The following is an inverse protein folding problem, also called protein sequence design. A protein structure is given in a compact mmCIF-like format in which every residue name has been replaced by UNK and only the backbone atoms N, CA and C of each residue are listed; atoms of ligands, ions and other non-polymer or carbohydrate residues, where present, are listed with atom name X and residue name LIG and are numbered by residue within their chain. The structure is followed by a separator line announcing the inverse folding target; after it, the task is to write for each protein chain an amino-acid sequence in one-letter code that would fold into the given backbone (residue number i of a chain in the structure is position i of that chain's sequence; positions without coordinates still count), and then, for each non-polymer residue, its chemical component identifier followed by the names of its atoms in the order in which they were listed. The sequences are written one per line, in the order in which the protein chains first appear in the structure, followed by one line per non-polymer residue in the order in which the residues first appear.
data_IF_632063387664
#
_entry.id   IF_632063387664
#
_cell.length_a   1.000
_cell.length_b   1.000
_cell.length_c   1.000
_cell.angle_alpha   90.00
_cell.angle_beta   90.00
_cell.angle_gamma   90.00
#
_symmetry.space_group_name_H-M   'P 1'
#
loop_
_entity.id
_entity.type
_entity.pdbx_description
1 polymer ?
#
# COMPACT_ATOMS: atom_id res chain seq x y z
N UNK A 1 -13.81 24.66 -7.74
CA UNK A 1 -13.57 23.90 -9.14
C UNK A 1 -11.55 24.44 -9.56
N UNK A 2 -11.04 23.58 -10.07
CA UNK A 2 -10.48 23.00 -10.21
C UNK A 2 -9.99 23.00 -11.65
N UNK A 3 -9.02 24.59 -12.29
CA UNK A 3 -8.86 24.95 -13.58
C UNK A 3 -8.06 24.53 -14.62
N UNK A 4 -7.43 24.99 -15.10
CA UNK A 4 -6.24 24.95 -16.13
C UNK A 4 -5.47 25.85 -15.55
N UNK A 5 -6.03 26.91 -14.93
CA UNK A 5 -5.13 28.03 -14.41
C UNK A 5 -4.89 28.06 -12.89
N UNK A 6 -5.09 27.17 -11.98
CA UNK A 6 -5.10 27.37 -10.62
C UNK A 6 -3.23 26.64 -10.59
N UNK A 7 -2.64 27.84 -10.18
CA UNK A 7 -1.01 26.93 -9.91
C UNK A 7 -0.62 25.89 -8.98
N UNK A 8 -1.22 26.18 -7.97
CA UNK A 8 -1.23 25.12 -7.11
C UNK A 8 -2.39 24.62 -6.51
N UNK A 9 -2.71 22.81 -5.16
CA UNK A 9 -3.74 22.62 -4.68
C UNK A 9 -3.58 22.03 -3.98
N UNK A 10 -4.32 22.09 -3.01
CA UNK A 10 -4.61 21.03 -1.58
C UNK A 10 -5.82 20.53 -2.08
N UNK A 11 -6.02 19.61 -2.05
CA UNK A 11 -6.73 18.41 -1.83
C UNK A 11 -7.63 17.68 -1.42
N UNK A 12 -8.65 17.60 -0.46
CA UNK A 12 -8.92 16.85 1.13
C UNK A 12 -10.44 16.39 0.32
N UNK A 13 -10.76 14.77 0.42
CA UNK A 13 -12.20 14.42 -0.08
C UNK A 13 -12.20 13.43 1.24
N UNK A 14 -13.18 13.32 1.82
CA UNK A 14 -13.38 12.42 2.98
C UNK A 14 -15.07 11.74 2.64
N UNK A 15 -15.76 12.25 1.65
CA UNK A 15 -17.38 11.96 1.78
C UNK A 15 -16.55 10.66 0.03
N UNK A 16 -16.28 11.00 -1.10
CA UNK A 16 -15.76 10.35 -2.34
C UNK A 16 -15.24 9.00 -1.84
N UNK A 17 -15.05 8.15 -2.72
CA UNK A 17 -14.15 6.68 -2.73
C UNK A 17 -12.87 7.13 -3.04
N UNK A 18 -11.86 7.46 -1.82
CA UNK A 18 -10.92 7.76 -2.03
C UNK A 18 -10.11 6.55 -2.67
N UNK A 19 -10.63 5.24 -3.08
CA UNK A 19 -9.81 4.01 -3.63
C UNK A 19 -10.37 3.74 -5.10
N UNK A 20 -11.35 5.09 -5.56
CA UNK A 20 -11.83 5.26 -7.14
C UNK A 20 -10.93 6.34 -7.70
N UNK A 21 -10.30 6.18 -8.49
CA UNK A 21 -9.40 6.98 -9.18
C UNK A 21 -10.07 8.20 -9.86
N UNK A 22 -11.54 7.93 -10.35
CA UNK A 22 -11.89 8.85 -11.15
C UNK A 22 -12.28 9.97 -10.15
N UNK A 23 -12.36 10.24 -8.71
CA UNK A 23 -12.28 11.24 -8.02
C UNK A 23 -11.26 12.35 -8.30
N UNK A 24 -9.90 11.82 -8.53
CA UNK A 24 -8.97 12.96 -8.43
C UNK A 24 -9.00 13.44 -10.25
N UNK A 25 -8.75 14.50 -10.42
CA UNK A 25 -9.10 15.85 -11.23
C UNK A 25 -7.22 16.23 -11.64
N UNK A 26 -6.34 15.98 -10.80
CA UNK A 26 -5.42 16.71 -10.63
C UNK A 26 -4.93 18.40 -11.02
N UNK A 27 -4.13 19.02 -10.93
CA UNK A 27 -3.69 20.02 -10.78
C UNK A 27 -2.16 20.21 -11.42
N UNK A 28 -2.03 21.97 -11.68
CA UNK A 28 -0.50 22.17 -11.90
C UNK A 28 0.81 22.04 -11.28
N UNK A 29 0.37 21.82 -9.87
CA UNK A 29 1.52 21.27 -8.90
C UNK A 29 -0.17 21.50 -7.23
N UNK A 30 0.28 19.46 -7.11
CA UNK A 30 -0.26 19.56 -6.33
C UNK A 30 0.52 19.65 -4.49
N UNK A 31 -0.09 20.61 -3.77
CA UNK A 31 1.11 20.90 -2.85
C UNK A 31 0.38 20.26 -1.38
N UNK A 32 -0.50 19.48 -1.74
CA UNK A 32 -1.35 18.72 -0.25
C UNK A 32 -2.33 18.23 -0.79
N UNK A 33 -2.28 16.78 -0.39
CA UNK A 33 -2.92 15.96 -0.32
C UNK A 33 -3.20 14.70 0.59
N UNK A 34 -4.16 14.01 1.07
CA UNK A 34 -4.24 12.78 1.74
C UNK A 34 -5.06 12.32 2.65
N UNK A 35 -5.10 10.93 3.59
CA UNK A 35 -5.91 10.73 4.12
C UNK A 35 -5.26 10.17 5.40
N UNK A 36 -6.34 10.35 6.47
CA UNK A 36 -5.87 10.16 8.21
C UNK A 36 -5.58 8.62 8.45
N UNK A 37 -4.47 7.84 9.84
CA UNK A 37 -4.88 6.55 9.19
C UNK A 37 -4.35 6.26 10.97
N UNK A 38 -4.45 6.14 11.91
CA UNK A 38 -4.05 5.66 13.14
C UNK A 38 -2.42 5.11 13.39
N UNK A 39 -1.80 5.35 14.08
CA UNK A 39 -0.50 4.97 14.23
C UNK A 39 -0.43 3.72 14.72
N UNK A 40 0.76 2.70 14.62
CA UNK A 40 0.64 1.32 14.54
C UNK A 40 0.45 1.01 16.02
N UNK A 41 -0.24 -0.54 16.09
CA UNK A 41 -0.61 -0.87 17.61
C UNK A 41 0.31 -0.60 18.49
N UNK A 42 1.87 -1.41 18.51
CA UNK A 42 2.54 -0.89 19.49
C UNK A 42 3.31 0.45 20.13
N UNK A 43 2.61 1.32 18.75
CA UNK A 43 3.24 3.03 19.28
C UNK A 43 2.30 3.41 20.44
N UNK A 44 1.15 2.82 20.88
CA UNK A 44 0.26 3.19 21.89
C UNK A 44 0.66 2.58 22.89
N UNK A 45 0.02 2.24 24.18
CA UNK A 45 0.62 2.09 25.40
C UNK A 45 -0.43 0.58 25.85
N UNK A 46 -0.10 -0.20 24.66
CA UNK A 46 -1.80 -1.06 24.77
C UNK A 46 -0.78 -2.42 25.57
N UNK A 47 -0.11 -2.33 26.19
CA UNK A 47 0.21 -3.44 27.51
C UNK A 47 -0.38 -2.80 28.45
N UNK A 48 -1.10 -1.42 28.93
CA UNK A 48 -1.60 -1.25 30.21
C UNK A 48 -2.92 -0.51 30.23
N UNK A 49 -3.12 -0.66 28.63
CA UNK A 49 -4.78 -0.52 27.92
C UNK A 49 -5.95 -1.47 27.98
N UNK A 50 -6.38 -1.77 28.25
CA UNK A 50 -7.95 -2.21 27.76
C UNK A 50 -8.15 -1.67 26.23
N UNK A 51 -9.15 -2.66 25.80
CA UNK A 51 -9.78 -2.37 24.25
C UNK A 51 -10.67 -0.46 24.42
N UNK A 52 -11.58 -0.49 25.54
CA UNK A 52 -12.40 0.54 26.37
C UNK A 52 -11.39 1.72 26.48
N UNK A 53 -10.29 1.72 27.41
CA UNK A 53 -9.48 2.64 27.85
C UNK A 53 -8.79 3.38 26.05
N UNK A 54 -8.39 1.99 25.67
CA UNK A 54 -7.65 2.40 24.14
C UNK A 54 -8.59 3.49 23.55
N UNK A 55 -9.61 3.09 23.35
CA UNK A 55 -10.58 3.92 22.86
C UNK A 55 -10.75 5.26 22.73
N UNK A 56 -10.99 5.19 24.26
CA UNK A 56 -11.38 6.85 24.85
C UNK A 56 -9.90 7.56 24.51
N UNK A 57 -9.06 6.73 24.60
CA UNK A 57 -7.18 8.11 24.23
C UNK A 57 -7.34 8.08 23.05
N UNK A 58 -7.74 7.06 21.94
CA UNK A 58 -7.63 7.74 20.60
C UNK A 58 -8.63 8.56 20.31
N UNK A 59 -9.84 8.44 21.03
CA UNK A 59 -11.02 9.57 20.52
C UNK A 59 -10.38 10.75 21.31
N UNK A 60 -9.66 10.92 22.20
CA UNK A 60 -9.36 12.21 22.61
C UNK A 60 -8.10 12.82 22.06
N UNK A 61 -7.45 11.82 21.47
CA UNK A 61 -5.78 12.23 20.78
C UNK A 61 -6.12 12.81 19.13
N UNK A 62 -7.74 12.36 18.87
CA UNK A 62 -7.91 12.56 17.45
C UNK A 62 -8.78 14.55 17.69
N UNK A 63 -7.75 15.07 16.73
CA UNK A 63 -8.30 16.48 16.58
C UNK A 63 -8.21 16.71 15.08
N UNK A 64 -8.96 15.95 14.34
CA UNK A 64 -9.66 16.58 13.03
C UNK A 64 -10.93 16.81 13.42
N UNK A 65 -11.35 17.69 12.74
CA UNK A 65 -13.11 18.19 13.08
C UNK A 65 -14.30 16.99 13.06
N UNK A 66 -13.72 16.26 12.17
CA UNK A 66 -14.62 14.69 11.35
C UNK A 66 -14.28 13.74 12.35
N UNK A 67 -13.35 13.77 13.44
CA UNK A 67 -13.25 12.69 14.00
C UNK A 67 -12.29 11.44 13.63
N UNK A 68 -12.64 10.62 13.82
CA UNK A 68 -12.92 9.23 13.43
C UNK A 68 -13.58 8.65 12.00
N UNK A 69 -14.60 9.33 11.86
CA UNK A 69 -15.54 8.57 11.02
C UNK A 69 -14.82 8.68 9.59
N UNK A 70 -14.29 9.88 8.87
CA UNK A 70 -13.25 9.38 7.48
C UNK A 70 -12.85 8.02 7.65
N UNK A 71 -11.94 7.33 8.43
CA UNK A 71 -10.90 6.36 8.83
C UNK A 71 -12.18 5.59 8.68
N UNK A 72 -13.29 5.50 9.60
CA UNK A 72 -14.42 4.17 9.21
C UNK A 72 -14.65 4.16 8.40
N UNK A 73 -15.00 5.13 7.55
CA UNK A 73 -16.08 5.05 6.62
C UNK A 73 -15.40 4.78 5.05
N UNK A 74 -13.99 4.86 5.13
CA UNK A 74 -13.16 4.39 3.93
C UNK A 74 -12.90 2.78 4.24
N UNK A 75 -12.46 2.61 5.50
CA UNK A 75 -12.41 1.20 5.68
C UNK A 75 -13.63 0.38 5.81
N UNK A 76 -14.58 0.70 5.50
CA UNK A 76 -16.36 -0.18 5.96
C UNK A 76 -16.43 0.15 4.14
N UNK A 77 -16.19 0.74 2.94
CA UNK A 77 -16.41 1.12 2.01
C UNK A 77 -16.15 -0.08 1.23
N UNK A 78 -14.54 -0.49 1.30
CA UNK A 78 -13.60 -0.80 0.71
C UNK A 78 -13.26 -2.61 1.19
N UNK A 79 -12.78 -2.34 2.59
CA UNK A 79 -12.02 -3.47 3.41
C UNK A 79 -13.43 -4.47 4.72
N UNK A 80 -13.26 -5.20 5.27
CA UNK A 80 -13.80 -5.83 5.91
C UNK A 80 -13.59 -5.08 6.64
N UNK A 81 -14.79 -4.73 7.80
CA UNK A 81 -14.97 -4.36 9.13
C UNK A 81 -14.89 -5.45 10.54
N UNK A 82 -13.85 -5.10 11.36
CA UNK A 82 -13.49 -5.94 12.71
C UNK A 82 -14.60 -5.94 12.95
N UNK A 83 -15.29 -6.82 14.13
CA UNK A 83 -16.14 -7.33 14.57
C UNK A 83 -15.71 -6.08 16.06
N UNK A 84 -16.39 -5.16 16.39
CA UNK A 84 -16.58 -4.34 17.82
C UNK A 84 -16.22 -5.08 19.29
N UNK A 85 -16.71 -6.30 19.31
CA UNK A 85 -16.96 -6.86 20.72
C UNK A 85 -15.18 -8.08 20.44
N UNK A 86 -14.50 -7.84 19.24
CA UNK A 86 -13.50 -8.70 18.96
C UNK A 86 -12.16 -8.32 20.12
N UNK A 87 -11.70 -9.17 20.83
CA UNK A 87 -10.56 -8.33 21.64
C UNK A 87 -9.17 -7.81 20.77
N UNK A 88 -9.03 -8.24 19.47
CA UNK A 88 -8.44 -7.69 18.60
C UNK A 88 -8.71 -6.20 18.06
N UNK A 89 -9.97 -6.12 18.21
CA UNK A 89 -10.71 -4.56 17.53
C UNK A 89 -9.62 -3.47 16.91
N UNK A 90 -9.10 -3.28 17.67
CA UNK A 90 -8.28 -2.34 17.87
C UNK A 90 -6.80 -2.03 17.09
N UNK A 91 -6.43 -3.32 17.69
CA UNK A 91 -5.16 -3.87 16.15
C UNK A 91 -5.35 -3.85 14.79
N UNK A 92 -6.89 -4.35 14.58
CA UNK A 92 -7.27 -4.85 13.31
C UNK A 92 -7.93 -3.59 12.98
N UNK A 93 -8.96 -2.97 13.06
CA UNK A 93 -9.09 -1.18 12.91
C UNK A 93 -7.74 -0.31 12.93
N UNK A 94 -6.64 -0.22 13.66
CA UNK A 94 -5.44 0.62 13.04
C UNK A 94 -4.95 -0.23 11.82
N UNK A 95 -4.19 -1.80 11.96
CA UNK A 95 -4.11 -2.20 10.47
C UNK A 95 -4.74 -1.58 9.66
N UNK A 96 -6.15 -1.64 9.39
CA UNK A 96 -7.03 -1.21 8.46
C UNK A 96 -7.08 -0.04 7.75
N UNK A 97 -6.82 0.85 9.00
CA UNK A 97 -6.42 2.44 8.64
C UNK A 97 -5.44 2.36 7.78
N UNK A 98 -4.50 2.19 8.02
CA UNK A 98 -3.27 2.26 7.10
C UNK A 98 -3.38 1.59 5.87
N UNK A 99 -4.16 0.26 5.82
CA UNK A 99 -4.33 0.09 4.57
C UNK A 99 -5.05 1.09 3.68
N UNK A 100 -5.71 1.44 3.98
CA UNK A 100 -6.94 2.29 3.38
C UNK A 100 -6.40 3.48 3.20
N UNK A 101 -5.49 4.36 3.66
CA UNK A 101 -4.71 5.45 3.97
C UNK A 101 -3.70 4.94 2.41
N UNK A 102 -3.11 4.15 2.45
CA UNK A 102 -1.70 3.37 1.93
C UNK A 102 -2.27 3.87 0.14
N UNK A 103 -4.02 2.68 0.38
CA UNK A 103 -4.36 3.04 -1.25
C UNK A 103 -5.03 3.81 -1.42
N UNK A 104 -5.59 4.90 -0.57
CA UNK A 104 -5.96 6.24 -1.03
C UNK A 104 -5.45 6.90 -1.66
N UNK A 105 -4.07 7.18 -0.86
CA UNK A 105 -2.67 7.95 -0.95
C UNK A 105 -2.06 7.22 -2.36
N UNK A 106 -1.89 5.74 -2.71
CA UNK A 106 -1.35 5.32 -3.75
C UNK A 106 -2.43 5.57 -4.95
N UNK A 107 -3.50 5.78 -5.08
CA UNK A 107 -4.31 6.15 -6.14
C UNK A 107 -4.38 7.62 -6.63
N UNK A 108 -4.30 8.18 -5.81
CA UNK A 108 -4.36 9.52 -5.45
C UNK A 108 -3.09 10.04 -6.26
N UNK A 109 -2.14 9.88 -5.62
CA UNK A 109 -0.41 9.70 -6.71
C UNK A 109 -0.33 9.13 -7.40
N UNK A 110 -0.62 8.69 -7.66
CA UNK A 110 -0.67 7.87 -9.86
C UNK A 110 -0.99 8.72 -10.29
N UNK A 111 -2.56 8.54 -9.75
CA UNK A 111 -3.34 9.54 -11.13
C UNK A 111 -2.32 10.91 -11.13
N UNK A 112 -2.07 11.56 -10.21
CA UNK A 112 -1.31 12.76 -10.45
C UNK A 112 -0.15 12.71 -11.27
N UNK A 113 0.63 11.64 -11.14
CA UNK A 113 1.80 11.67 -12.38
C UNK A 113 1.10 11.10 -13.26
N UNK A 114 0.31 10.20 -13.37
CA UNK A 114 -0.64 10.31 -14.96
C UNK A 114 -0.86 11.40 -15.25
N UNK A 115 -1.33 12.46 -14.81
CA UNK A 115 -2.23 13.72 -15.52
C UNK A 115 -0.69 14.70 -15.66
N UNK A 116 0.32 14.43 -16.05
CA UNK A 116 1.28 14.71 -16.69
C UNK A 116 0.95 15.13 -17.92
N UNK A 117 0.40 14.54 -18.61
CA UNK A 117 0.66 14.79 -20.12
C UNK A 117 -0.80 15.37 -20.10
N UNK A 118 -1.71 15.40 -19.35
CA UNK A 118 -3.60 16.00 -19.52
C UNK A 118 -3.39 17.46 -19.15
N UNK A 119 -2.92 17.21 -17.84
CA UNK A 119 -3.01 18.74 -16.81
C UNK A 119 -1.39 19.39 -16.99
N UNK A 120 -0.66 18.66 -17.41
CA UNK A 120 0.86 19.08 -17.03
C UNK A 120 1.10 19.48 -15.36
N UNK A 121 0.44 18.66 -14.84
CA UNK A 121 1.08 18.09 -13.61
C UNK A 121 2.20 18.00 -12.92
N UNK A 122 2.77 18.65 -12.61
CA UNK A 122 4.67 18.64 -12.25
C UNK A 122 5.26 18.63 -10.76
N UNK A 123 4.20 17.87 -10.19
CA UNK A 123 4.21 17.93 -8.60
C UNK A 123 2.94 17.52 -7.91
N UNK A 124 3.38 16.83 -6.78
CA UNK A 124 2.39 15.68 -5.53
C UNK A 124 3.20 15.64 -4.19
N UNK A 125 3.27 17.01 -3.46
CA UNK A 125 3.00 16.94 -2.24
C UNK A 125 1.93 16.67 -0.97
N UNK A 126 2.42 14.98 -0.43
CA UNK A 126 1.26 14.07 0.07
C UNK A 126 1.26 15.06 1.53
N UNK A 127 0.53 15.06 1.80
CA UNK A 127 -0.02 15.74 3.50
C UNK A 127 -0.29 14.49 4.71
N UNK A 128 0.73 14.47 5.51
CA UNK A 128 1.87 14.91 5.67
C UNK A 128 3.21 13.66 5.92
N UNK A 129 4.53 14.23 5.83
CA UNK A 129 5.51 13.40 6.24
C UNK A 129 5.59 12.93 7.75
N UNK A 130 5.60 13.31 8.79
CA UNK A 130 5.55 13.13 9.98
C UNK A 130 4.97 13.05 10.96
N UNK A 131 4.99 12.49 11.94
CA UNK A 131 4.33 12.95 13.29
C UNK A 131 4.98 14.07 14.54
N UNK A 132 4.12 14.53 15.23
CA UNK A 132 5.01 14.93 16.47
C UNK A 132 4.43 14.67 17.44
N UNK A 133 3.87 13.81 17.71
CA UNK A 133 2.92 13.47 19.29
C UNK A 133 2.36 12.11 18.59
N UNK A 134 2.05 11.10 19.44
CA UNK A 134 1.19 10.14 19.06
C UNK A 134 -0.33 10.12 19.04
N UNK A 135 -0.62 10.10 17.43
CA UNK A 135 -2.19 10.29 17.50
C UNK A 135 -2.23 10.17 15.85
N UNK A 136 -4.02 9.85 15.54
CA UNK A 136 -4.30 9.76 14.35
C UNK A 136 -4.27 10.70 13.94
N UNK A 137 -3.26 10.88 12.39
CA UNK A 137 -3.23 12.03 11.62
C UNK A 137 -2.79 11.35 10.07
N UNK A 138 -2.49 11.93 9.11
CA UNK A 138 -1.99 11.84 7.37
C UNK A 138 -0.63 12.23 7.42
N UNK A 139 0.11 11.27 8.43
CA UNK A 139 1.26 11.24 8.36
C UNK A 139 1.96 9.86 7.73
N UNK A 140 2.67 9.59 6.69
CA UNK A 140 3.62 7.91 6.82
C UNK A 140 4.24 7.66 7.79
N UNK A 141 5.16 8.36 8.55
CA UNK A 141 6.42 8.31 9.51
C UNK A 141 5.21 8.95 10.75
N UNK A 142 5.59 7.79 11.72
CA UNK A 142 4.91 7.92 12.90
C UNK A 142 5.76 8.82 13.78
N UNK A 143 5.14 8.71 14.66
CA UNK A 143 6.11 9.32 16.22
C UNK A 143 7.17 8.53 17.17
N UNK A 144 8.48 8.67 16.93
CA UNK A 144 9.04 7.74 16.87
C UNK A 144 10.30 7.10 15.87
N UNK A 145 9.69 7.69 14.38
CA UNK A 145 10.16 7.12 13.02
C UNK A 145 9.70 5.84 12.65
N UNK A 146 8.70 5.30 13.51
CA UNK A 146 8.71 4.21 12.81
C UNK A 146 7.63 4.40 11.41
N UNK A 147 7.89 3.26 10.47
CA UNK A 147 6.78 3.65 9.15
C UNK A 147 5.17 3.17 9.09
N UNK A 148 4.44 4.12 8.80
CA UNK A 148 2.77 3.27 8.56
C UNK A 148 3.30 2.55 7.25
N UNK A 149 2.08 1.58 6.63
CA UNK A 149 2.02 0.80 5.26
C UNK A 149 2.66 1.93 4.62
N UNK A 150 1.48 3.66 4.28
CA UNK A 150 1.91 4.40 3.52
C UNK A 150 3.67 4.56 3.11
N UNK A 151 4.30 4.74 4.04
CA UNK A 151 5.85 5.35 3.99
C UNK A 151 6.22 3.82 3.05
N UNK A 152 6.18 2.43 3.22
CA UNK A 152 6.81 1.66 2.27
C UNK A 152 5.78 1.99 0.70
N UNK A 153 4.75 2.54 0.68
CA UNK A 153 3.91 2.12 -0.57
C UNK A 153 4.80 3.68 -1.54
N UNK A 154 4.89 4.81 -0.52
CA UNK A 154 5.34 5.92 -1.20
C UNK A 154 6.72 5.67 -1.95
N UNK A 155 7.85 4.48 -1.11
CA UNK A 155 8.74 4.41 -1.85
C UNK A 155 9.11 3.85 -3.42
N UNK A 156 7.79 2.88 -3.68
CA UNK A 156 7.48 2.03 -4.36
C UNK A 156 6.63 3.27 -5.71
N UNK A 157 5.67 3.66 -5.58
CA UNK A 157 5.10 4.32 -6.48
C UNK A 157 6.10 6.10 -6.74
N UNK A 158 6.53 6.64 -5.73
CA UNK A 158 7.67 7.86 -6.27
C UNK A 158 8.99 7.03 -7.22
N UNK A 159 8.87 6.11 -7.63
CA UNK A 159 10.64 4.86 -7.81
C UNK A 159 10.44 5.61 -9.41
N UNK A 160 11.75 6.52 -10.03
CA UNK A 160 11.89 7.17 -11.01
C UNK A 160 11.76 6.12 -12.60
N UNK A 161 11.25 4.94 -12.02
CA UNK A 161 10.90 3.75 -13.23
C UNK A 161 9.72 3.39 -12.66
N UNK A 162 8.27 3.71 -13.50
CA UNK A 162 7.21 2.86 -12.53
C UNK A 162 5.93 2.95 -13.67
N UNK A 163 5.28 1.89 -13.19
CA UNK A 163 3.77 1.94 -13.93
C UNK A 163 2.58 2.14 -13.23
N UNK A 164 1.94 3.17 -13.77
CA UNK A 164 0.56 3.16 -13.41
C UNK A 164 -0.76 2.77 -14.35
N UNK A 165 -1.58 2.52 -13.36
CA UNK A 165 -2.46 1.83 -14.56
C UNK A 165 -3.70 1.90 -13.25
N UNK A 166 -5.19 2.09 -13.87
CA UNK A 166 -6.41 2.64 -12.72
C UNK A 166 -7.58 2.58 -13.65
N UNK A 167 -9.04 2.27 -13.23
CA UNK A 167 -10.18 2.06 -14.08
C UNK A 167 -10.58 3.29 -14.26
N UNK A 168 -10.70 3.59 -15.98
CA UNK A 168 -11.39 5.15 -15.92
C UNK A 168 -12.90 5.52 -16.03
N UNK A 169 -13.24 6.32 -16.00
CA UNK A 169 -14.92 6.73 -16.21
C UNK A 169 -15.77 5.78 -17.29
N UNK A 170 -15.09 4.74 -18.43
CA UNK A 170 -15.42 4.59 -19.55
C UNK A 170 -15.33 2.76 -19.18
N UNK A 171 -14.91 2.53 -17.71
CA UNK A 171 -14.48 1.00 -17.74
C UNK A 171 -13.03 0.28 -18.17
N UNK A 172 -12.79 1.73 -18.87
CA UNK A 172 -11.01 1.12 -19.11
C UNK A 172 -10.37 0.98 -18.41
N UNK A 173 -9.07 0.35 -18.59
CA UNK A 173 -7.61 -0.10 -17.93
C UNK A 173 -6.65 1.23 -18.77
N UNK A 174 -6.89 1.99 -17.98
CA UNK A 174 -5.88 3.44 -18.89
C UNK A 174 -4.34 3.26 -18.20
N UNK A 175 -3.10 2.70 -18.26
CA UNK A 175 -1.72 1.76 -18.42
C UNK A 175 -0.87 3.59 -18.82
N UNK A 176 0.14 3.20 -18.15
CA UNK A 176 0.82 4.59 -18.22
C UNK A 176 2.45 4.12 -17.84
N UNK A 177 3.32 4.31 -18.29
CA UNK A 177 4.90 4.28 -18.41
C UNK A 177 5.21 5.47 -17.57
N UNK A 178 6.24 5.43 -16.70
CA UNK A 178 6.50 6.48 -16.06
C UNK A 178 7.97 6.37 -15.51
N UNK A 179 8.82 7.73 -16.27
CA UNK A 179 10.40 7.53 -16.13
C UNK A 179 10.81 8.95 -15.77
N UNK A 180 11.66 8.83 -14.95
CA UNK A 180 12.03 10.23 -14.10
C UNK A 180 13.57 10.21 -14.27
N UNK A 181 13.87 9.86 -15.48
CA UNK A 181 15.56 9.55 -15.29
C UNK A 181 15.45 10.22 -16.48
N UNK A 182 16.74 10.94 -17.04
CA UNK A 182 17.28 11.21 -18.27
C UNK A 182 18.49 10.43 -18.64
N UNK A 183 18.71 10.57 -20.36
CA UNK A 183 19.15 9.77 -20.61
C UNK A 183 18.60 9.53 -22.26
N UNK A 184 18.93 8.73 -22.78
CA UNK A 184 18.23 8.24 -24.17
C UNK A 184 17.07 7.61 -24.42
N UNK A 185 16.25 7.50 -25.02
CA UNK A 185 15.00 6.81 -25.54
C UNK A 185 15.05 5.33 -24.34
N UNK A 186 14.00 5.02 -23.89
CA UNK A 186 14.63 3.24 -23.31
C UNK A 186 13.64 2.36 -23.55
N UNK A 187 13.58 1.13 -24.11
CA UNK A 187 12.31 0.35 -24.47
C UNK A 187 11.84 -0.43 -23.53
N UNK A 188 10.85 -0.52 -22.99
CA UNK A 188 10.19 -1.55 -21.69
C UNK A 188 9.23 -2.34 -22.23
N UNK A 189 9.04 -3.20 -21.71
CA UNK A 189 7.85 -4.23 -21.23
C UNK A 189 7.32 -4.01 -19.95
N UNK A 190 5.63 -4.30 -20.21
CA UNK A 190 4.76 -4.11 -19.32
C UNK A 190 4.05 -5.53 -19.48
N UNK A 191 4.01 -6.55 -18.38
CA UNK A 191 2.85 -7.21 -18.00
C UNK A 191 1.71 -7.26 -17.20
N UNK A 192 0.71 -7.28 -17.65
CA UNK A 192 -0.61 -6.93 -16.85
C UNK A 192 -1.15 -8.84 -16.52
N UNK A 193 -1.00 -8.97 -15.62
CA UNK A 193 -1.45 -10.70 -15.45
C UNK A 193 -3.02 -10.53 -14.52
N UNK A 194 -4.20 -11.33 -14.83
CA UNK A 194 -5.23 -11.30 -14.34
C UNK A 194 -5.29 -12.39 -13.41
N UNK A 195 -4.98 -12.59 -11.89
CA UNK A 195 -5.07 -13.48 -11.31
C UNK A 195 -6.19 -13.86 -10.48
N UNK A 196 -6.95 -14.46 -10.11
CA UNK A 196 -8.03 -15.06 -9.07
C UNK A 196 -7.03 -14.69 -7.76
N UNK A 197 -7.97 -14.29 -6.89
CA UNK A 197 -7.42 -13.69 -5.15
C UNK A 197 -6.94 -14.81 -4.81
N UNK A 198 -7.13 -16.39 -5.27
CA UNK A 198 -7.22 -17.33 -4.32
C UNK A 198 -5.95 -18.41 -5.48
N UNK A 199 -5.38 -17.91 -6.44
CA UNK A 199 -3.93 -18.73 -7.21
C UNK A 199 -3.38 -17.27 -7.71
N UNK A 200 -2.02 -18.71 -6.99
CA UNK A 200 -0.53 -17.87 -7.51
C UNK A 200 -0.24 -17.94 -9.05
N UNK A 201 -1.13 -18.50 -9.56
CA UNK A 201 -0.88 -18.36 -11.79
C UNK A 201 -2.22 -17.17 -12.10
N UNK A 202 -1.58 -16.95 -12.84
CA UNK A 202 -2.41 -15.76 -13.59
C UNK A 202 -3.68 -16.73 -14.54
N UNK A 203 -5.10 -16.55 -14.66
CA UNK A 203 -6.08 -17.13 -15.74
C UNK A 203 -5.65 -16.84 -16.50
N UNK A 204 -5.22 -15.38 -17.36
CA UNK A 204 -4.80 -14.93 -18.01
C UNK A 204 -3.97 -13.60 -18.00
N UNK A 205 -3.10 -13.29 -19.33
CA UNK A 205 -2.48 -11.98 -19.42
C UNK A 205 -2.76 -11.06 -20.57
N UNK A 206 -2.09 -9.52 -20.54
CA UNK A 206 -1.83 -8.71 -21.54
C UNK A 206 -0.55 -8.67 -21.53
N UNK A 207 0.21 -8.29 -22.73
CA UNK A 207 1.58 -8.26 -22.98
C UNK A 207 1.82 -6.93 -23.79
N UNK A 208 2.50 -6.09 -23.46
CA UNK A 208 3.01 -4.93 -23.97
C UNK A 208 4.22 -4.88 -24.12
N UNK A 209 4.72 -5.29 -25.22
CA UNK A 209 6.06 -4.98 -25.53
C UNK A 209 6.84 -3.84 -25.79
N UNK A 210 8.04 -3.66 -26.60
CA UNK A 210 8.80 -2.66 -26.94
C UNK A 210 8.06 -1.19 -27.04
N UNK A 211 7.60 -0.64 -25.35
CA UNK A 211 7.48 0.91 -25.25
C UNK A 211 8.49 1.36 -25.44
N UNK A 212 8.37 2.11 -26.29
CA UNK A 212 9.47 3.74 -26.19
C UNK A 212 9.16 4.23 -24.91
N UNK A 213 9.81 4.95 -24.35
CA UNK A 213 9.87 5.44 -23.43
C UNK A 213 11.03 6.46 -23.10
N UNK A 214 10.40 8.08 -23.31
CA UNK A 214 11.90 8.88 -23.81
C UNK A 214 12.06 9.38 -22.03
N UNK A 215 13.22 9.97 -22.21
CA UNK A 215 14.04 10.85 -20.30
C UNK A 215 12.82 11.35 -19.64
N UNK A 216 12.73 11.41 -18.83
CA UNK A 216 11.41 12.41 -17.58
C UNK A 216 10.52 12.55 -17.94
N UNK A 217 9.37 11.39 -18.84
CA UNK A 217 8.26 11.58 -19.29
C UNK A 217 7.32 10.59 -18.49
N UNK A 218 5.87 11.07 -19.15
CA UNK A 218 4.95 9.92 -19.13
C UNK A 218 4.09 9.66 -20.23
N UNK A 219 4.25 8.52 -20.65
CA UNK A 219 3.87 7.53 -21.84
C UNK A 219 2.53 7.38 -21.59
N UNK A 220 1.39 6.96 -22.18
CA UNK A 220 0.13 6.26 -22.42
C UNK A 220 0.43 5.36 -23.01
N UNK A 221 0.57 3.93 -22.73
CA UNK A 221 0.93 2.44 -22.95
C UNK A 221 -0.65 2.30 -23.85
N UNK A 222 -1.25 2.39 -23.30
CA UNK A 222 -2.93 1.85 -23.59
C UNK A 222 -4.25 2.36 -22.83
N UNK A 223 -5.51 2.09 -23.54
CA UNK A 223 -6.47 2.10 -22.56
C UNK A 223 -7.45 0.65 -22.99
N UNK A 224 -7.42 0.17 -22.18
CA UNK A 224 -8.03 -1.60 -22.74
C UNK A 224 -8.98 -1.62 -22.06
N UNK A 225 -10.15 -2.33 -22.90
CA UNK A 225 -11.41 -2.83 -22.06
C UNK A 225 -11.58 -3.64 -21.46
N UNK A 226 -11.30 -3.72 -20.29
CA UNK A 226 -10.87 -4.96 -19.38
C UNK A 226 -12.11 -5.60 -19.07
N UNK A 227 -12.88 -4.94 -18.63
CA UNK A 227 -14.12 -5.45 -18.11
C UNK A 227 -15.11 -6.23 -19.93
N UNK A 228 -14.96 -6.02 -20.65
CA UNK A 228 -15.57 -6.74 -21.82
C UNK A 228 -14.35 -8.03 -21.83
N UNK A 229 -12.71 -7.66 -21.96
CA UNK A 229 -12.45 -8.82 -21.99
C UNK A 229 -12.36 -9.96 -21.19
N UNK A 230 -12.89 -9.26 -19.59
CA UNK A 230 -13.01 -10.88 -18.79
C UNK A 230 -14.55 -11.12 -18.82
N UNK A 231 -15.75 -10.40 -19.60
CA UNK A 231 -16.96 -11.30 -20.13
C UNK A 231 -16.80 -12.02 -21.26
N UNK A 232 -15.91 -11.61 -22.08
CA UNK A 232 -15.78 -12.34 -23.23
C UNK A 232 -14.95 -14.10 -22.66
N UNK A 233 -13.96 -13.99 -21.42
CA UNK A 233 -13.76 -14.80 -20.86
C UNK A 233 -14.26 -15.86 -20.09
N UNK A 234 -15.88 -15.09 -19.54
CA UNK A 234 -16.33 -16.03 -18.55
C UNK A 234 -15.74 -15.52 -16.85
N UNK A 235 -15.17 -14.40 -16.49
CA UNK A 235 -14.68 -13.73 -15.60
C UNK A 235 -15.28 -12.97 -14.87
N UNK A 236 -15.33 -13.07 -13.72
CA UNK A 236 -16.24 -12.42 -12.85
C UNK A 236 -14.97 -11.39 -12.11
N UNK A 237 -15.15 -9.78 -12.26
CA UNK A 237 -14.15 -8.89 -12.17
C UNK A 237 -14.15 -8.51 -10.14
N UNK A 238 -15.09 -9.05 -9.50
CA UNK A 238 -15.25 -9.71 -7.99
C UNK A 238 -14.40 -10.00 -7.51
N UNK A 239 -13.73 -11.27 -8.44
CA UNK A 239 -13.27 -12.80 -8.13
C UNK A 239 -11.76 -12.67 -8.53
N UNK A 240 -11.67 -11.49 -9.07
CA UNK A 240 -10.22 -11.14 -10.01
C UNK A 240 -9.40 -9.78 -9.80
N UNK A 241 -8.25 -9.86 -9.80
CA UNK A 241 -7.50 -8.37 -10.11
C UNK A 241 -6.61 -8.44 -10.56
N UNK A 242 -5.89 -7.35 -10.85
CA UNK A 242 -4.73 -7.24 -11.85
C UNK A 242 -3.51 -6.94 -11.56
N UNK A 243 -2.31 -7.77 -11.60
CA UNK A 243 -1.18 -7.56 -10.82
C UNK A 243 0.06 -7.30 -12.61
N UNK A 244 0.74 -5.84 -12.03
CA UNK A 244 1.19 -5.45 -13.35
C UNK A 244 2.73 -5.67 -12.75
N UNK A 245 3.11 -5.81 -13.84
CA UNK A 245 4.96 -5.97 -13.83
C UNK A 245 5.54 -5.40 -14.61
N UNK A 246 6.55 -4.44 -14.60
CA UNK A 246 7.41 -2.98 -15.54
C UNK A 246 8.80 -3.94 -15.69
N UNK A 247 9.11 -4.45 -16.57
CA UNK A 247 10.45 -5.13 -17.12
C UNK A 247 11.16 -4.06 -18.04
N UNK A 248 12.43 -3.22 -17.78
CA UNK A 248 13.80 -2.88 -18.40
C UNK A 248 15.33 -3.95 -18.45
N UNK A 249 15.12 -3.98 -19.40
CA UNK A 249 16.66 -4.71 -19.91
C UNK A 249 16.43 -6.47 -19.53
N UNK A 250 15.20 -6.88 -19.26
CA UNK A 250 14.63 -8.36 -18.90
C UNK A 250 14.94 -8.34 -17.34
N UNK A 251 15.10 -7.16 -16.39
CA UNK A 251 14.94 -7.19 -15.01
C UNK A 251 13.20 -6.29 -14.84
N UNK A 252 12.53 -7.26 -13.47
CA UNK A 252 11.75 -6.53 -13.24
C UNK A 252 12.07 -5.12 -12.58
N UNK A 253 11.72 -4.29 -13.32
CA UNK A 253 11.95 -2.80 -12.32
C UNK A 253 10.83 -2.69 -11.07
N UNK A 254 9.65 -2.62 -11.58
CA UNK A 254 8.40 -1.90 -10.55
C UNK A 254 7.32 -3.51 -10.79
N UNK A 255 6.37 -2.92 -9.56
CA UNK A 255 5.72 -4.17 -9.60
C UNK A 255 4.20 -2.63 -9.50
N UNK A 256 3.04 -2.64 -9.61
CA UNK A 256 1.53 -2.81 -9.22
C UNK A 256 0.61 -3.62 -8.97
N UNK A 257 -0.28 -3.41 -9.10
CA UNK A 257 -1.82 -3.73 -8.95
C UNK A 257 -3.31 -2.64 -9.24
N UNK A 258 -4.34 -3.50 -9.63
CA UNK A 258 -5.45 -2.80 -9.41
C UNK A 258 -6.21 -3.87 -9.41
N UNK A 259 -7.09 -3.40 -8.32
CA UNK A 259 -8.43 -3.95 -7.81
C UNK A 259 -9.78 -3.73 -9.47
N UNK A 260 -10.36 -4.61 -9.49
CA UNK A 260 -11.71 -4.49 -10.40
C UNK A 260 -12.95 -4.27 -9.94
N UNK A 261 -13.10 -4.72 -8.08
CA UNK A 261 -13.90 -4.25 -7.36
C UNK A 261 -13.60 -3.89 -5.89
N UNK A 262 -14.42 -4.21 -5.17
CA UNK A 262 -14.09 -4.01 -3.69
C UNK A 262 -13.27 -5.31 -2.93
N UNK A 263 -12.49 -4.99 -2.03
CA UNK A 263 -11.80 -6.17 -1.47
C UNK A 263 -12.61 -6.85 -0.73
N UNK A 264 -13.71 -6.12 0.23
CA UNK A 264 -14.17 -7.05 0.96
C UNK A 264 -15.61 -7.74 -0.07
N UNK A 265 -15.59 -7.66 -0.93
CA UNK A 265 -16.34 -8.10 -2.47
C UNK A 265 -15.77 -9.76 -2.56
N UNK A 266 -14.29 -9.83 -1.82
CA UNK A 266 -13.56 -11.15 -2.68
C UNK A 266 -14.33 -12.18 -2.07
N UNK A 267 -14.80 -12.94 -2.24
CA UNK A 267 -15.50 -14.16 -1.34
C UNK A 267 -14.11 -15.29 -1.40
N UNK A 268 -12.93 -15.28 -2.26
CA UNK A 268 -12.23 -15.80 -2.27
C UNK A 268 -11.48 -15.62 -1.09
N UNK A 269 -11.24 -14.37 -0.61
CA UNK A 269 -10.01 -14.12 0.15
C UNK A 269 -10.37 -14.65 1.30
N UNK A 270 -11.66 -15.46 1.78
CA UNK A 270 -12.21 -15.87 2.91
C UNK A 270 -11.66 -16.92 3.71
N UNK A 271 -10.86 -17.55 3.03
CA UNK A 271 -10.21 -19.10 3.36
C UNK A 271 -8.37 -18.40 3.93
N UNK A 272 -8.23 -18.10 5.10
CA UNK A 272 -6.98 -17.83 5.41
C UNK A 272 -5.88 -18.65 5.69
N UNK A 273 -4.80 -17.86 4.80
CA UNK A 273 -3.61 -18.20 4.30
C UNK A 273 -3.11 -18.86 5.76
N UNK A 274 -2.11 -19.92 5.57
CA UNK A 274 -1.04 -20.47 6.32
C UNK A 274 -0.03 -19.59 5.97
N UNK A 275 0.32 -18.62 6.97
CA UNK A 275 1.79 -17.45 7.24
C UNK A 275 2.74 -18.35 8.06
N UNK A 276 3.61 -18.42 7.33
CA UNK A 276 5.27 -19.37 7.87
C UNK A 276 6.18 -17.71 7.69
N UNK A 277 6.55 -17.38 9.00
CA UNK A 277 7.77 -16.40 8.74
C UNK A 277 8.99 -17.45 9.69
N UNK A 278 10.43 -17.39 8.77
CA UNK A 278 11.39 -17.82 9.11
C UNK A 278 12.25 -16.84 9.11
N UNK A 279 13.43 -16.67 10.39
CA UNK A 279 14.64 -15.97 10.26
C UNK A 279 15.38 -16.90 9.13
N UNK A 280 16.03 -16.71 8.20
CA UNK A 280 17.24 -16.92 7.13
C UNK A 280 18.71 -17.15 7.86
N UNK A 281 18.27 -15.37 8.13
CA UNK A 281 19.91 -14.74 8.34
C UNK A 281 19.62 -13.64 8.95
N UNK A 282 20.54 -14.04 10.66
CA UNK A 282 20.43 -12.72 11.02
C UNK A 282 22.43 -12.13 11.31
N UNK A 283 22.88 -10.92 10.78
CA UNK A 283 23.65 -10.43 10.20
C UNK A 283 24.51 -9.19 11.13
N UNK A 284 24.88 -8.86 12.18
CA UNK A 284 25.25 -7.70 12.73
C UNK A 284 26.22 -7.01 12.60
N UNK A 285 26.20 -5.42 12.19
CA UNK A 285 27.59 -5.13 12.14
C UNK A 285 27.68 -4.04 13.66
N UNK A 286 28.39 -4.66 14.63
CA UNK A 286 28.85 -3.51 15.68
C UNK A 286 29.38 -2.17 15.27
N UNK A 287 30.26 -1.91 14.58
CA UNK A 287 30.74 -1.00 14.52
C UNK A 287 29.25 0.56 14.21
N UNK A 288 28.34 -0.07 13.46
CA UNK A 288 27.39 0.55 13.32
C UNK A 288 25.90 0.36 14.57
N UNK A 289 26.07 -0.98 14.64
CA UNK A 289 24.86 -0.66 15.74
C UNK A 289 23.52 -1.51 15.26
N UNK A 290 23.89 -1.66 14.07
CA UNK A 290 23.09 -2.23 12.83
C UNK A 290 22.85 -3.51 12.82
N UNK A 291 21.57 -4.31 13.11
CA UNK A 291 21.30 -5.86 12.97
C UNK A 291 20.39 -5.90 11.64
N UNK A 292 21.21 -6.79 10.60
CA UNK A 292 19.68 -7.24 8.91
C UNK A 292 19.67 -8.39 9.24
N UNK A 293 18.49 -8.81 8.95
CA UNK A 293 17.48 -9.91 9.13
C UNK A 293 17.22 -10.42 7.71
N UNK A 294 17.38 -11.75 7.25
CA UNK A 294 16.37 -11.53 5.98
C UNK A 294 15.56 -12.77 6.69
N UNK A 295 14.08 -12.46 6.36
CA UNK A 295 13.06 -13.02 6.75
C UNK A 295 12.01 -13.80 5.63
N UNK A 296 12.07 -14.82 5.52
CA UNK A 296 11.51 -15.76 4.62
C UNK A 296 9.74 -15.79 5.13
N UNK A 297 9.26 -15.80 3.93
CA UNK A 297 7.53 -15.42 3.95
C UNK A 297 6.90 -16.56 3.54
N UNK A 298 6.68 -17.85 3.72
CA UNK A 298 5.73 -18.82 3.02
C UNK A 298 4.54 -18.58 2.64
N UNK A 299 3.64 -18.71 2.09
CA UNK A 299 2.32 -18.83 1.96
C UNK A 299 1.32 -19.84 1.38
N UNK A 300 0.89 -20.14 1.87
CA UNK A 300 -0.20 -21.41 1.36
C UNK A 300 -1.15 -20.98 0.03
N UNK A 301 -1.45 -19.97 -0.17
CA UNK A 301 -2.34 -19.44 -0.85
C UNK A 301 -1.82 -17.84 -1.03
N UNK A 302 -2.05 -17.27 -1.90
CA UNK A 302 -2.09 -15.96 -1.96
C UNK A 302 -2.49 -14.99 -1.02
N UNK A 303 -2.19 -13.48 -0.79
CA UNK A 303 -2.25 -12.64 0.71
C UNK A 303 -2.53 -11.17 0.16
N UNK A 304 -3.72 -10.86 1.06
CA UNK A 304 -3.57 -9.52 0.39
C UNK A 304 -3.85 -8.76 1.63
N UNK A 305 -2.49 -7.41 1.60
CA UNK A 305 -1.63 -6.68 2.22
C UNK A 305 -1.24 -7.23 3.35
N UNK A 306 0.16 -8.12 3.23
CA UNK A 306 0.72 -8.87 4.38
C UNK A 306 1.34 -8.00 5.02
N UNK A 307 1.05 -7.62 6.13
CA UNK A 307 1.87 -6.80 7.29
C UNK A 307 2.55 -7.13 8.22
N UNK A 308 3.91 -6.94 8.53
CA UNK A 308 4.84 -7.25 9.25
C UNK A 308 4.80 -6.41 10.39
N UNK A 309 4.51 -6.64 11.91
CA UNK A 309 5.10 -5.81 13.00
C UNK A 309 5.93 -6.62 13.86
N UNK A 310 6.52 -5.99 14.88
CA UNK A 310 6.71 -6.32 15.89
C UNK A 310 6.23 -6.30 17.38
N UNK A 311 6.40 -7.74 17.83
CA UNK A 311 5.06 -7.70 19.20
C UNK A 311 5.38 -6.60 20.17
N UNK A 312 4.05 -6.48 21.01
CA UNK A 312 4.21 -5.45 22.03
C UNK A 312 5.65 -5.63 23.26
N UNK A 313 6.36 -6.89 22.99
CA UNK A 313 7.31 -6.95 24.04
C UNK A 313 8.37 -6.66 23.63
N UNK A 314 8.70 -6.48 22.00
CA UNK A 314 9.91 -6.08 21.24
C UNK A 314 9.93 -5.04 20.91
N UNK A 315 8.38 -4.03 20.82
CA UNK A 315 8.40 -2.81 20.18
C UNK A 315 9.52 -1.36 20.79
N UNK A 316 9.56 -1.72 22.10
CA UNK A 316 10.12 -0.80 23.20
C UNK A 316 12.03 -0.74 22.86
N UNK A 317 12.56 -1.95 22.25
CA UNK A 317 13.55 -1.97 22.40
C UNK A 317 14.22 -2.16 21.06
N UNK A 318 13.92 -1.86 20.18
CA UNK A 318 14.02 -1.22 18.94
C UNK A 318 13.67 -0.97 17.77
N UNK A 319 14.08 -0.39 17.08
CA UNK A 319 13.56 0.92 15.99
C UNK A 319 13.99 0.08 14.58
N UNK A 320 12.98 -1.13 14.42
CA UNK A 320 13.35 -1.58 13.00
C UNK A 320 12.38 -1.06 12.04
N UNK A 321 13.18 -1.60 11.15
CA UNK A 321 12.22 -1.17 9.34
C UNK A 321 12.44 -2.40 8.65
N UNK A 322 11.35 -2.62 8.30
CA UNK A 322 11.04 -3.50 7.11
C UNK A 322 11.30 -3.32 5.58
N UNK A 323 12.40 -3.82 4.46
CA UNK A 323 12.19 -3.37 3.53
C UNK A 323 11.39 -3.57 2.63
N UNK A 324 10.00 -3.97 2.92
CA UNK A 324 8.51 -3.85 2.32
C UNK A 324 7.44 -4.18 3.17
N UNK A 325 6.71 -3.84 3.38
CA UNK A 325 5.16 -4.09 4.23
C UNK A 325 3.89 -3.50 3.50
N UNK A 326 3.11 -4.37 4.28
CA UNK A 326 1.19 -3.90 3.58
C UNK A 326 1.27 -4.68 2.37
N UNK A 327 2.09 -5.76 1.68
CA UNK A 327 2.32 -6.14 -0.17
C UNK A 327 1.22 -7.44 -0.70
N UNK A 328 0.74 -7.01 -1.77
CA UNK A 328 0.08 -8.41 -2.16
C UNK A 328 1.34 -9.39 -2.01
N UNK A 329 1.24 -10.81 -1.56
CA UNK A 329 1.88 -11.69 -1.82
C UNK A 329 1.21 -12.78 -2.65
N UNK A 330 1.60 -13.10 -4.25
CA UNK A 330 1.21 -13.21 -5.04
C UNK A 330 2.16 -14.88 -5.71
N UNK A 331 3.16 -14.96 -4.57
CA UNK A 331 4.13 -16.05 -4.86
C UNK A 331 4.16 -17.14 -3.67
N UNK A 332 4.45 -18.14 -3.65
CA UNK A 332 4.62 -19.27 -2.59
C UNK A 332 5.80 -18.08 -1.62
N UNK A 333 6.40 -17.95 -2.41
CA UNK A 333 7.88 -17.38 -0.90
C UNK A 333 8.19 -16.72 -1.25
N UNK A 334 8.53 -15.36 0.06
CA UNK A 334 8.95 -14.12 -0.52
C UNK A 334 9.79 -13.60 0.38
N UNK A 335 11.18 -13.31 0.26
CA UNK A 335 11.75 -12.61 1.23
C UNK A 335 11.54 -11.14 1.09
N UNK A 336 11.79 -10.82 2.55
CA UNK A 336 11.31 -9.31 2.83
C UNK A 336 12.54 -9.30 3.96
N UNK A 337 13.30 -8.13 4.15
CA UNK A 337 14.89 -7.51 4.85
C UNK A 337 14.69 -6.52 6.33
N UNK A 338 14.35 -6.87 6.94
CA UNK A 338 14.46 -6.23 8.31
C UNK A 338 15.81 -5.91 8.85
N UNK A 339 15.76 -4.54 9.26
CA UNK A 339 17.21 -3.62 9.90
C UNK A 339 16.27 -3.07 10.81
N UNK A 340 17.57 -3.30 12.04
CA UNK A 340 17.02 -2.59 13.40
C UNK A 340 18.19 -1.94 13.67
N UNK A 341 18.38 -1.15 14.66
CA UNK A 341 19.65 -0.55 15.34
C UNK A 341 19.17 -1.45 16.89
N UNK A 342 20.13 -1.84 16.90
CA UNK A 342 20.57 -2.80 17.98
C UNK A 342 22.24 -2.35 18.65
N UNK A 343 22.16 -1.36 19.74
CA UNK A 343 23.42 -1.36 20.51
C UNK A 343 24.30 -2.72 20.54
N UNK A 344 25.81 -2.68 20.19
CA UNK A 344 26.19 -3.88 20.52
C UNK A 344 25.89 -4.98 20.47
N UNK A 345 24.88 -5.34 19.13
CA UNK A 345 24.27 -7.25 18.84
C UNK A 345 23.90 -7.77 19.82
N UNK A 346 23.25 -7.38 21.27
CA UNK A 346 22.88 -7.95 22.05
C UNK A 346 21.61 -8.71 21.80
N UNK A 347 20.77 -8.23 20.72
CA UNK A 347 19.83 -9.01 20.61
C UNK A 347 19.39 -10.46 20.22
N UNK A 348 18.77 -11.43 20.83
CA UNK A 348 18.35 -12.41 19.61
C UNK A 348 17.26 -12.47 19.48
N UNK A 349 16.85 -11.88 18.24
CA UNK A 349 15.67 -12.13 17.31
C UNK A 349 15.37 -13.53 16.87
N UNK A 350 13.77 -13.85 17.35
CA UNK A 350 13.13 -14.86 16.77
C UNK A 350 11.92 -14.30 16.13
N UNK A 351 11.56 -15.59 15.13
CA UNK A 351 10.54 -15.19 14.36
C UNK A 351 9.00 -15.17 15.48
N UNK A 352 8.97 -15.27 16.62
CA UNK A 352 8.29 -15.34 17.45
C UNK A 352 8.05 -13.73 17.89
N UNK A 353 9.16 -12.87 17.59
CA UNK A 353 9.31 -11.26 17.82
C UNK A 353 8.61 -10.56 16.85
N UNK A 354 7.88 -11.49 15.53
CA UNK A 354 7.19 -10.61 14.44
C UNK A 354 5.99 -11.26 14.54
N UNK A 355 4.68 -10.34 14.09
CA UNK A 355 3.73 -11.25 13.92
C UNK A 355 3.04 -10.63 12.42
N UNK A 356 1.95 -10.98 11.96
CA UNK A 356 1.93 -10.94 10.75
C UNK A 356 0.58 -10.75 10.57
N UNK A 357 0.04 -9.31 10.41
CA UNK A 357 -1.50 -9.77 9.67
C UNK A 357 -2.05 -9.36 8.49
N UNK A 358 -3.09 -9.24 7.78
CA UNK A 358 -3.66 -9.86 6.40
C UNK A 358 -5.25 -9.41 6.16
N UNK A 359 -6.13 -8.82 5.44
CA UNK A 359 -6.74 -8.80 5.24
C UNK A 359 -7.96 -10.24 5.04
N UNK A 360 -7.26 -11.34 4.61
CA UNK A 360 -7.26 -12.78 4.59
C UNK A 360 -8.42 -12.94 5.99
N UNK A 361 -7.62 -12.79 6.69
CA UNK A 361 -7.66 -13.26 8.43
C UNK A 361 -9.47 -12.62 8.77
N UNK A 362 -9.70 -11.39 8.05
CA UNK A 362 -10.87 -10.52 8.80
C UNK A 362 -11.78 -10.60 7.85
N UNK A 363 -11.29 -11.57 6.31
CA UNK A 363 -12.88 -12.19 5.54
C UNK A 363 -13.46 -13.09 6.58
N UNK A 364 -13.24 -13.65 7.27
CA UNK A 364 -14.08 -14.60 7.93
C UNK A 364 -14.88 -14.38 9.12
N UNK A 365 -15.33 -13.55 9.10
CA UNK A 365 -16.03 -12.72 10.66
C UNK A 365 -17.15 -12.36 10.21
#
# INVERSE_FOLDING_TARGET
IVTRSTPTVHYYNYDLDGWNPIVYRGGRFISEYGYQSYPAYTSWPVRVLNNEELADLINHRQHSPLRNAPIKTMIEKNLPMPLETSPNYWRDMIYLSQVSQAMIVKTETEVYRSKRLEHGTMGALYWQLNDVWIAPSWSSIEYGGKFKILHYWMKEMLAAHHVVAYINTLKRLDLYAIRDTLGPDEQWKIEVNIHRWDSFMPVDNLTYDAITVPENTVVKVDSYDIYEHLHKKNLAPRDHLLLINLYRNGVKEAENFVFLDKVKNAAQLTTSPNVKLTLATVSCNPANSIVRVSIELSVSRPVAFLYMELTPENSALKQCQFSRNGFLQFSPIQTVYMQCVDPGCKSKLASSDISTLSVNRLMNK
#
